data_IF_983434132966
#
_entry.id   IF_983434132966
#
_cell.length_a   1.000
_cell.length_b   1.000
_cell.length_c   1.000
_cell.angle_alpha   90.00
_cell.angle_beta   90.00
_cell.angle_gamma   90.00
#
_symmetry.space_group_name_H-M   'P 1'
#
loop_
_entity.id
_entity.type
_entity.pdbx_description
1 polymer ?
#
# COMPACT_ATOMS: atom_id res chain seq x y z
N UNK A 1 19.59 85.17 -46.91
CA UNK A 1 20.28 84.54 -46.64
C UNK A 1 19.34 83.36 -45.75
N UNK A 2 18.29 82.06 -45.63
CA UNK A 2 17.74 81.19 -45.00
C UNK A 2 18.15 80.37 -44.09
N UNK A 3 17.58 80.02 -43.31
CA UNK A 3 17.93 79.36 -42.13
C UNK A 3 17.21 78.50 -42.02
N UNK A 4 17.83 76.88 -42.35
CA UNK A 4 17.61 75.07 -42.21
C UNK A 4 17.36 75.20 -41.02
N UNK A 5 15.72 74.57 -40.72
CA UNK A 5 15.25 74.06 -39.55
C UNK A 5 15.51 72.46 -39.87
N UNK A 6 16.26 72.03 -38.94
CA UNK A 6 16.36 70.42 -38.93
C UNK A 6 15.30 69.87 -37.95
N UNK A 7 14.47 69.03 -38.22
CA UNK A 7 13.54 68.43 -37.87
C UNK A 7 14.37 66.88 -37.71
N UNK A 8 14.44 66.56 -35.89
CA UNK A 8 14.68 66.06 -35.60
C UNK A 8 14.06 64.62 -35.25
N UNK A 9 13.69 63.57 -36.28
CA UNK A 9 12.81 62.14 -36.08
C UNK A 9 13.05 61.84 -34.93
N UNK A 10 12.71 61.74 -33.28
CA UNK A 10 12.62 60.71 -32.50
C UNK A 10 11.74 59.36 -32.67
N UNK A 11 12.14 57.96 -33.56
CA UNK A 11 11.94 56.74 -33.70
C UNK A 11 11.84 56.39 -32.15
N UNK A 12 10.22 55.86 -31.19
CA UNK A 12 10.35 55.40 -30.33
C UNK A 12 10.58 53.59 -30.83
N UNK A 13 11.43 53.51 -30.51
CA UNK A 13 11.78 51.62 -30.17
C UNK A 13 11.05 50.78 -29.98
N UNK A 14 9.81 50.53 -29.88
CA UNK A 14 8.56 49.43 -28.67
C UNK A 14 9.84 47.89 -28.70
N UNK A 15 10.16 48.05 -27.95
CA UNK A 15 10.85 46.85 -27.11
C UNK A 15 9.49 45.81 -26.59
N UNK A 16 9.37 44.64 -27.46
CA UNK A 16 8.51 43.69 -27.41
C UNK A 16 8.83 42.68 -26.37
N UNK A 17 8.84 42.77 -25.20
CA UNK A 17 9.25 41.72 -24.36
C UNK A 17 8.45 40.78 -24.32
N UNK A 18 9.07 39.64 -25.13
CA UNK A 18 8.71 38.44 -24.94
C UNK A 18 8.69 37.65 -23.54
N UNK A 19 7.66 37.75 -22.66
CA UNK A 19 7.64 37.04 -21.52
C UNK A 19 7.10 35.39 -21.64
N UNK A 20 8.23 34.65 -21.74
CA UNK A 20 8.10 33.54 -21.99
C UNK A 20 7.70 32.48 -20.44
N UNK A 21 6.62 32.33 -20.55
CA UNK A 21 6.11 31.60 -19.41
C UNK A 21 6.18 29.94 -19.45
N UNK A 22 7.19 29.89 -18.73
CA UNK A 22 7.71 28.41 -18.71
C UNK A 22 7.06 27.50 -17.69
N UNK A 23 6.08 26.64 -18.70
CA UNK A 23 4.55 26.06 -17.86
C UNK A 23 5.68 24.46 -17.42
N UNK A 24 5.87 24.79 -16.00
CA UNK A 24 6.55 23.56 -15.60
C UNK A 24 5.10 22.74 -15.83
N UNK A 25 4.87 21.68 -16.76
CA UNK A 25 3.86 20.27 -16.25
C UNK A 25 4.66 19.48 -15.88
N UNK A 26 4.36 19.66 -14.44
CA UNK A 26 4.26 18.64 -13.39
C UNK A 26 3.80 17.55 -14.01
N UNK A 27 4.27 16.75 -15.00
CA UNK A 27 4.09 15.26 -15.33
C UNK A 27 3.78 14.43 -13.98
N UNK A 28 2.32 14.41 -13.14
CA UNK A 28 1.84 13.38 -12.12
C UNK A 28 2.06 11.99 -13.26
N UNK A 29 3.48 11.58 -12.67
CA UNK A 29 3.55 10.01 -13.23
C UNK A 29 2.15 9.26 -12.26
N UNK A 30 1.51 8.83 -12.21
CA UNK A 30 0.66 7.75 -12.13
C UNK A 30 1.55 6.49 -11.54
N UNK A 31 1.32 6.09 -9.81
CA UNK A 31 2.08 5.30 -9.31
C UNK A 31 1.46 3.59 -9.69
N UNK A 32 2.04 3.15 -10.98
CA UNK A 32 1.52 1.75 -11.67
C UNK A 32 1.81 0.84 -10.76
N UNK A 33 1.70 0.68 -9.57
CA UNK A 33 1.75 -0.20 -9.12
C UNK A 33 0.77 -1.20 -8.21
N UNK A 34 -0.36 -0.19 -8.01
CA UNK A 34 -1.44 -0.60 -7.09
C UNK A 34 -2.98 0.21 -7.48
N UNK A 35 -3.52 -0.57 -7.06
CA UNK A 35 -4.68 -0.48 -7.65
C UNK A 35 -5.32 0.63 -6.50
N UNK A 36 -6.29 2.04 -6.47
CA UNK A 36 -6.26 3.15 -5.08
C UNK A 36 -7.50 1.46 -4.59
N UNK A 37 -7.99 1.61 -3.43
CA UNK A 37 -9.21 1.22 -2.51
C UNK A 37 -10.79 2.52 -2.90
N UNK A 38 -11.18 2.00 -3.44
CA UNK A 38 -12.61 2.45 -2.97
C UNK A 38 -12.96 3.14 -1.94
N UNK A 39 -13.33 2.31 -0.87
CA UNK A 39 -13.05 2.21 0.31
C UNK A 39 -12.04 1.61 1.26
N UNK A 40 -11.52 2.54 1.93
CA UNK A 40 -10.09 2.29 2.65
C UNK A 40 -10.58 1.63 4.03
N UNK A 41 -9.99 0.54 4.37
CA UNK A 41 -10.34 -0.11 5.42
C UNK A 41 -9.23 0.75 6.47
N UNK A 42 -10.01 1.18 7.44
CA UNK A 42 -9.42 1.96 8.76
C UNK A 42 -9.05 0.49 9.62
N UNK A 43 -8.65 -0.30 9.33
CA UNK A 43 -8.41 -1.98 9.99
C UNK A 43 -8.32 -3.03 9.42
N UNK A 44 -8.23 -4.19 10.13
CA UNK A 44 -8.73 -5.75 9.47
C UNK A 44 -8.52 -6.41 9.83
N UNK A 45 -9.46 -7.62 10.04
CA UNK A 45 -9.54 -8.76 10.77
C UNK A 45 -10.90 -8.25 12.10
N UNK A 46 -11.40 -7.33 12.29
CA UNK A 46 -11.64 -6.96 13.42
C UNK A 46 -11.17 -5.86 14.21
N UNK A 47 -10.29 -5.31 13.79
CA UNK A 47 -9.44 -4.48 14.77
C UNK A 47 -8.81 -3.45 13.49
N UNK A 48 -9.07 -2.05 14.03
CA UNK A 48 -9.00 -0.66 13.73
C UNK A 48 -6.89 -0.42 14.18
N UNK A 49 -6.50 -0.10 12.82
CA UNK A 49 -5.16 0.19 13.01
C UNK A 49 -4.77 1.21 14.02
N UNK A 50 -3.66 1.12 14.74
CA UNK A 50 -3.52 1.90 15.86
C UNK A 50 -4.09 1.76 17.15
N UNK A 51 -5.34 0.84 16.94
CA UNK A 51 -5.51 0.47 18.62
C UNK A 51 -5.34 -0.88 18.80
N UNK A 52 -4.94 -0.87 20.46
CA UNK A 52 -4.35 -1.76 21.17
C UNK A 52 -4.97 -3.39 21.08
N UNK A 53 -4.07 -4.34 20.78
CA UNK A 53 -5.04 -5.43 20.30
C UNK A 53 -4.99 -6.38 22.15
N UNK A 54 -3.96 -5.85 23.02
CA UNK A 54 -4.40 -6.23 24.27
C UNK A 54 -5.56 -6.15 24.94
N UNK A 55 -5.89 -7.33 25.61
CA UNK A 55 -7.28 -7.55 25.99
C UNK A 55 -7.94 -8.16 25.43
N UNK A 56 -7.83 -8.48 24.01
CA UNK A 56 -8.77 -8.97 23.45
C UNK A 56 -8.86 -10.64 23.48
N UNK A 57 -10.35 -10.94 24.45
CA UNK A 57 -10.74 -12.20 24.88
C UNK A 57 -10.62 -13.30 23.75
N UNK A 58 -10.22 -13.13 22.51
CA UNK A 58 -10.30 -13.55 21.16
C UNK A 58 -9.06 -14.11 20.63
N UNK A 59 -8.29 -13.52 21.25
CA UNK A 59 -6.63 -13.31 20.70
C UNK A 59 -5.77 -13.95 22.15
N UNK A 60 -4.63 -14.50 21.64
CA UNK A 60 -3.93 -14.93 22.71
C UNK A 60 -2.26 -14.58 22.27
N UNK A 61 -1.01 -13.04 22.59
CA UNK A 61 -0.14 -13.22 22.63
C UNK A 61 0.86 -14.40 22.31
N UNK A 62 1.60 -14.56 21.18
CA UNK A 62 2.26 -15.28 21.05
C UNK A 62 4.25 -15.36 21.05
N UNK A 63 4.57 -13.86 21.05
CA UNK A 63 5.37 -13.78 21.08
C UNK A 63 5.64 -11.79 21.66
N UNK A 64 6.89 -11.42 21.96
CA UNK A 64 6.56 -9.81 22.31
C UNK A 64 8.62 -9.66 22.20
N UNK A 65 8.96 -8.81 20.98
CA UNK A 65 10.38 -8.68 20.79
C UNK A 65 10.40 -7.16 21.21
N UNK A 66 11.10 -6.48 22.18
CA UNK A 66 10.98 -5.04 22.86
C UNK A 66 9.58 -4.28 22.75
N UNK A 67 9.31 -3.54 21.62
CA UNK A 67 7.74 -3.14 21.52
C UNK A 67 7.12 -3.74 21.09
N UNK A 68 7.75 -4.44 19.92
CA UNK A 68 6.47 -5.26 19.05
C UNK A 68 5.90 -6.62 19.71
N UNK A 69 4.61 -6.89 19.80
CA UNK A 69 3.83 -7.97 20.09
C UNK A 69 3.14 -8.60 19.17
N UNK A 70 3.11 -10.08 19.11
CA UNK A 70 2.35 -10.54 18.25
C UNK A 70 1.17 -11.30 18.63
N UNK A 71 0.27 -11.35 17.93
CA UNK A 71 -0.18 -12.48 18.29
C UNK A 71 -1.64 -12.92 17.64
N UNK A 72 -2.00 -13.92 17.81
CA UNK A 72 -2.79 -15.07 17.08
C UNK A 72 -4.04 -15.26 17.69
N UNK A 73 -5.13 -15.52 16.88
CA UNK A 73 -6.43 -16.34 17.36
C UNK A 73 -6.34 -17.35 18.60
N UNK A 74 -7.16 -17.43 19.51
CA UNK A 74 -7.15 -18.17 20.61
C UNK A 74 -7.78 -19.56 20.41
N UNK A 75 -8.93 -19.65 19.46
CA UNK A 75 -9.56 -20.88 19.27
C UNK A 75 -9.43 -21.06 17.56
N UNK A 76 -9.77 -22.20 17.21
CA UNK A 76 -10.52 -22.13 16.12
C UNK A 76 -9.27 -21.65 14.66
N UNK A 77 -9.28 -22.59 13.57
CA UNK A 77 -8.79 -21.64 12.71
C UNK A 77 -9.11 -19.94 12.20
N UNK A 78 -7.98 -19.71 11.53
CA UNK A 78 -8.09 -18.13 11.59
C UNK A 78 -9.33 -17.95 10.14
N UNK A 79 -10.17 -17.08 9.66
CA UNK A 79 -11.55 -17.22 8.46
C UNK A 79 -11.30 -16.13 8.42
N UNK A 80 -11.49 -15.06 7.13
CA UNK A 80 -11.97 -14.24 6.44
C UNK A 80 -12.73 -14.50 5.40
N UNK A 81 -14.41 -14.00 6.12
CA UNK A 81 -15.41 -14.26 4.78
C UNK A 81 -15.52 -15.57 4.65
N UNK A 82 -15.68 -16.60 5.94
CA UNK A 82 -15.32 -17.95 5.78
C UNK A 82 -14.14 -18.72 5.13
N UNK A 83 -13.47 -17.97 4.54
CA UNK A 83 -12.41 -19.07 3.82
C UNK A 83 -11.51 -19.23 4.78
N UNK A 84 -11.42 -20.26 5.41
CA UNK A 84 -10.30 -20.76 6.46
C UNK A 84 -8.53 -20.97 5.76
N UNK A 85 -8.28 -20.12 7.08
CA UNK A 85 -6.46 -19.89 6.83
C UNK A 85 -6.03 -20.66 7.86
N UNK A 86 -4.71 -21.17 6.88
CA UNK A 86 -3.62 -22.05 7.74
C UNK A 86 -3.47 -21.42 9.42
N UNK A 87 -2.96 -20.25 9.67
CA UNK A 87 -2.79 -19.65 10.19
C UNK A 87 -2.38 -17.37 10.45
N UNK A 88 -2.66 -17.29 11.62
CA UNK A 88 -2.69 -15.80 11.24
C UNK A 88 -1.82 -15.08 12.56
N UNK A 89 -1.43 -13.90 12.22
CA UNK A 89 -0.13 -13.26 12.49
C UNK A 89 -0.74 -11.84 12.68
N UNK A 90 -0.53 -11.25 13.75
CA UNK A 90 -1.23 -10.07 13.83
C UNK A 90 -0.21 -9.31 14.74
N UNK A 91 0.48 -8.12 14.37
CA UNK A 91 1.28 -7.26 15.24
C UNK A 91 1.05 -6.10 15.13
N UNK A 92 1.24 -5.61 16.54
CA UNK A 92 1.37 -4.61 17.26
C UNK A 92 2.90 -3.82 17.64
N UNK A 93 2.46 -2.72 17.23
CA UNK A 93 4.31 -1.72 18.06
C UNK A 93 4.31 -0.62 18.60
N UNK A 94 4.51 -0.75 19.66
CA UNK A 94 4.24 0.47 20.57
C UNK A 94 2.61 0.17 21.13
N UNK A 95 1.83 -0.85 21.50
CA UNK A 95 0.24 -1.42 21.41
C UNK A 95 -0.05 -0.92 20.33
N UNK A 96 0.48 -0.27 19.31
CA UNK A 96 -0.39 -0.20 17.83
C UNK A 96 -0.26 -1.17 17.31
N UNK A 97 -2.06 -1.77 16.46
CA UNK A 97 -2.44 -3.03 15.73
C UNK A 97 -1.30 -1.99 14.32
N UNK A 98 -1.15 -2.78 13.44
CA UNK A 98 -0.63 -2.09 12.67
C UNK A 98 0.02 -3.35 11.22
N UNK A 99 -0.06 -4.43 11.39
CA UNK A 99 -0.10 -5.63 10.58
C UNK A 99 -1.07 -6.67 10.81
N UNK A 100 -1.41 -7.43 9.94
CA UNK A 100 -1.67 -9.06 9.95
C UNK A 100 -1.45 -9.46 8.44
N UNK A 101 -1.11 -10.80 9.15
CA UNK A 101 -0.09 -11.46 7.69
C UNK A 101 -0.95 -13.01 7.61
N UNK A 102 -1.71 -13.58 6.86
CA UNK A 102 -2.17 -14.55 6.73
C UNK A 102 -1.58 -16.02 6.23
N UNK A 103 -1.19 -17.18 6.77
CA UNK A 103 -0.90 -17.62 5.75
C UNK A 103 -1.99 -19.06 5.09
N UNK A 104 -2.31 -19.28 4.04
CA UNK A 104 -3.02 -20.42 3.46
C UNK A 104 -2.21 -21.00 2.41
N UNK A 105 -3.27 -22.00 1.77
CA UNK A 105 -2.65 -23.25 0.69
C UNK A 105 -3.96 -23.61 0.40
N UNK A 106 -3.89 -23.89 -1.17
CA UNK A 106 -4.18 -24.47 -1.83
C UNK A 106 -4.57 -23.79 -3.23
N UNK A 107 -5.06 -23.40 -4.31
CA UNK A 107 -5.16 -22.60 -5.26
C UNK A 107 -6.56 -22.04 -5.58
N UNK A 108 -7.51 -23.33 -5.19
CA UNK A 108 -9.01 -22.88 -5.02
C UNK A 108 -9.02 -21.92 -4.08
N UNK A 109 -8.63 -21.99 -3.00
CA UNK A 109 -8.12 -21.14 -1.74
C UNK A 109 -7.79 -19.62 -1.95
N UNK A 110 -6.52 -19.71 -2.99
CA UNK A 110 -5.89 -18.27 -3.60
C UNK A 110 -7.47 -17.50 -4.33
N UNK A 111 -8.07 -18.33 -5.33
CA UNK A 111 -8.88 -17.73 -6.28
C UNK A 111 -10.39 -17.41 -5.57
N UNK A 112 -10.51 -17.72 -4.24
CA UNK A 112 -11.58 -17.19 -3.50
C UNK A 112 -11.35 -16.23 -2.56
N UNK A 113 -10.19 -16.02 -1.81
CA UNK A 113 -8.93 -14.59 -1.75
C UNK A 113 -9.08 -13.44 -2.65
N UNK A 114 -8.52 -13.66 -4.23
CA UNK A 114 -8.65 -12.58 -5.02
C UNK A 114 -10.07 -12.64 -5.50
N UNK A 115 -11.10 -13.28 -5.60
CA UNK A 115 -12.55 -12.99 -5.50
C UNK A 115 -12.79 -11.92 -4.50
N UNK A 116 -12.81 -12.30 -3.44
CA UNK A 116 -13.26 -11.67 -2.05
C UNK A 116 -12.58 -10.17 -1.90
N UNK A 117 -10.99 -10.07 -1.99
CA UNK A 117 -10.62 -8.86 -2.38
C UNK A 117 -10.65 -7.75 -3.18
N UNK A 118 -11.27 -8.42 -4.55
CA UNK A 118 -11.46 -7.82 -5.52
C UNK A 118 -12.81 -7.26 -5.63
N UNK A 119 -14.07 -8.21 -4.95
CA UNK A 119 -15.41 -7.41 -4.56
C UNK A 119 -15.33 -6.82 -3.63
N UNK A 120 -14.22 -6.28 -2.64
CA UNK A 120 -14.31 -5.73 -1.52
C UNK A 120 -13.50 -4.36 -2.01
N UNK A 121 -12.55 -4.42 -2.95
CA UNK A 121 -11.25 -3.64 -3.00
C UNK A 121 -11.17 -2.86 -4.19
N UNK A 122 -11.84 -3.40 -5.25
CA UNK A 122 -12.15 -3.33 -6.89
C UNK A 122 -10.66 -4.46 -7.10
N UNK A 123 -10.77 -3.87 -8.61
CA UNK A 123 -9.80 -5.05 -9.08
C UNK A 123 -8.38 -4.44 -8.84
N UNK A 124 -7.70 -6.21 -8.50
CA UNK A 124 -5.94 -5.80 -8.21
C UNK A 124 -5.31 -5.19 -9.69
N UNK A 125 -4.43 -4.69 -9.24
CA UNK A 125 -3.20 -4.53 -10.22
C UNK A 125 -2.35 -5.41 -9.95
N UNK A 126 -1.63 -5.66 -10.76
CA UNK A 126 -0.81 -6.90 -11.14
C UNK A 126 0.81 -6.37 -11.54
N UNK A 127 1.67 -6.12 -10.61
CA UNK A 127 2.51 -5.65 -10.64
C UNK A 127 4.13 -6.16 -11.71
N UNK A 128 4.09 -5.46 -12.69
CA UNK A 128 4.88 -5.96 -14.22
C UNK A 128 6.41 -6.79 -13.50
N UNK A 129 6.20 -7.81 -14.03
CA UNK A 129 7.10 -9.32 -13.61
C UNK A 129 6.45 -9.83 -12.67
N UNK A 130 5.64 -9.78 -12.09
CA UNK A 130 5.23 -10.97 -11.10
C UNK A 130 4.18 -12.02 -11.67
N UNK A 131 4.51 -11.96 -12.72
CA UNK A 131 3.99 -12.85 -13.56
C UNK A 131 5.18 -13.83 -14.26
N UNK A 132 5.99 -14.17 -13.66
CA UNK A 132 7.15 -14.62 -14.65
C UNK A 132 7.15 -16.15 -14.55
N UNK A 133 6.29 -16.56 -14.94
CA UNK A 133 5.87 -18.20 -15.51
C UNK A 133 5.45 -19.26 -14.52
N UNK A 134 4.54 -18.21 -14.06
CA UNK A 134 3.57 -19.25 -13.31
C UNK A 134 4.14 -19.16 -11.47
N UNK A 135 5.29 -18.88 -11.23
CA UNK A 135 6.25 -19.52 -10.17
C UNK A 135 5.38 -18.76 -8.89
N UNK A 136 5.73 -17.20 -8.80
CA UNK A 136 5.06 -16.17 -7.94
C UNK A 136 3.98 -15.08 -8.30
N UNK A 137 2.36 -15.33 -7.81
CA UNK A 137 1.77 -14.29 -8.30
C UNK A 137 1.86 -12.86 -7.29
N UNK A 138 1.39 -11.98 -7.60
CA UNK A 138 1.27 -11.14 -6.77
C UNK A 138 0.53 -9.69 -6.96
N UNK A 139 -0.35 -9.63 -5.85
CA UNK A 139 -1.61 -8.38 -6.37
C UNK A 139 -1.80 -7.79 -4.80
N UNK A 140 -1.95 -6.51 -5.29
CA UNK A 140 -1.81 -5.50 -4.14
C UNK A 140 -2.54 -4.03 -4.51
N UNK A 141 -3.52 -3.57 -3.47
CA UNK A 141 -4.34 -2.60 -3.13
C UNK A 141 -3.82 -1.74 -2.36
N UNK A 142 -3.76 -0.44 -2.46
CA UNK A 142 -3.11 0.60 -2.07
C UNK A 142 -4.15 1.70 -1.26
N UNK A 143 -4.91 1.64 -0.21
CA UNK A 143 -5.42 2.92 0.04
C UNK A 143 -4.80 3.98 0.53
N UNK A 144 -5.21 5.04 1.14
CA UNK A 144 -4.45 5.85 2.20
C UNK A 144 -3.96 5.42 3.40
N UNK A 145 -4.39 5.19 3.91
CA UNK A 145 -4.30 4.33 5.39
C UNK A 145 -4.15 2.70 5.05
N UNK A 146 -3.93 2.36 3.92
CA UNK A 146 -4.44 0.70 4.44
C UNK A 146 -3.74 0.36 2.62
N UNK A 147 -2.47 -1.02 2.82
CA UNK A 147 -2.36 -1.89 2.34
C UNK A 147 -2.49 -3.22 1.92
N UNK A 148 -3.41 -3.84 1.07
CA UNK A 148 -3.09 -5.35 1.22
C UNK A 148 -2.83 -5.67 0.07
N UNK A 149 -1.93 -6.82 0.29
CA UNK A 149 -1.00 -7.80 -0.45
C UNK A 149 -1.37 -9.01 -0.56
N UNK A 150 -1.56 -9.74 -1.53
CA UNK A 150 -1.64 -11.30 -1.63
C UNK A 150 -0.37 -11.92 -2.28
N UNK A 151 0.20 -12.72 -2.01
CA UNK A 151 1.45 -13.49 -3.13
C UNK A 151 1.06 -14.76 -2.45
N UNK A 152 1.22 -15.55 -4.04
CA UNK A 152 0.79 -16.89 -4.08
C UNK A 152 2.16 -17.60 -5.06
N UNK A 153 2.50 -18.84 -4.64
CA UNK A 153 3.60 -19.44 -5.07
C UNK A 153 2.96 -20.93 -5.72
N UNK A 154 2.82 -20.88 -6.66
CA UNK A 154 1.95 -21.85 -7.65
C UNK A 154 2.57 -22.89 -7.16
N UNK A 155 3.71 -23.10 -7.49
CA UNK A 155 4.71 -24.62 -7.26
C UNK A 155 4.54 -24.67 -5.85
N UNK A 156 4.34 -24.22 -4.58
CA UNK A 156 4.48 -24.49 -3.42
C UNK A 156 2.63 -24.53 -3.61
N UNK A 157 1.79 -24.14 -3.81
CA UNK A 157 0.93 -23.99 -3.83
C UNK A 157 0.24 -23.26 -2.19
N UNK A 158 1.88 -22.50 -1.96
CA UNK A 158 1.21 -21.68 -0.13
C UNK A 158 0.83 -20.03 -0.99
N UNK A 159 0.14 -19.76 -0.35
CA UNK A 159 -0.03 -17.99 -0.18
C UNK A 159 -0.05 -17.31 1.13
N UNK A 160 0.65 -15.80 1.24
CA UNK A 160 0.28 -14.78 2.48
C UNK A 160 -0.56 -13.98 1.85
N UNK A 161 -1.62 -13.60 2.71
CA UNK A 161 -2.07 -12.39 2.91
C UNK A 161 -1.38 -11.40 3.57
N UNK A 162 -1.53 -10.43 3.15
CA UNK A 162 -0.91 -9.28 4.56
C UNK A 162 -1.83 -8.31 3.92
N UNK A 163 -2.25 -7.56 5.28
CA UNK A 163 -2.96 -6.09 5.30
C UNK A 163 -2.15 -5.33 6.67
N UNK A 164 -1.88 -4.23 5.87
CA UNK A 164 -1.17 -3.31 6.91
C UNK A 164 -1.65 -1.60 6.92
N UNK A 165 -0.94 -1.42 7.91
CA UNK A 165 -1.41 0.55 8.14
C UNK A 165 -0.23 1.07 7.63
N UNK A 166 -0.74 1.61 6.51
CA UNK A 166 0.52 2.99 6.21
C UNK A 166 0.94 3.53 6.42
N UNK A 167 0.07 3.96 8.00
CA UNK A 167 0.99 5.16 8.51
C UNK A 167 1.77 4.38 9.97
N UNK A 168 1.59 3.30 10.32
CA UNK A 168 2.05 2.39 11.42
C UNK A 168 3.29 1.29 10.78
N UNK A 169 3.29 0.78 9.64
CA UNK A 169 4.20 -0.35 8.95
C UNK A 169 5.13 0.42 8.86
N UNK A 170 5.77 1.92 8.38
CA UNK A 170 7.13 2.05 8.36
C UNK A 170 7.72 2.00 9.59
N UNK A 171 6.90 2.18 10.58
CA UNK A 171 8.19 2.09 12.20
C UNK A 171 8.37 0.21 12.37
N UNK A 172 8.12 -0.24 11.63
CA UNK A 172 8.07 -1.68 11.14
C UNK A 172 10.01 -2.06 10.72
N UNK A 173 10.32 -1.14 10.12
CA UNK A 173 11.42 -0.85 9.38
C UNK A 173 12.80 -1.22 10.52
N UNK A 174 12.50 0.03 11.48
CA UNK A 174 13.40 0.52 12.52
C UNK A 174 13.40 -0.94 13.49
N UNK A 175 12.14 -1.40 13.75
CA UNK A 175 12.40 -2.60 15.04
C UNK A 175 12.20 -3.68 14.38
N UNK A 176 12.76 -4.59 13.24
CA UNK A 176 13.15 -5.46 12.71
C UNK A 176 14.29 -5.80 12.66
N UNK A 177 14.91 -6.98 13.25
CA UNK A 177 16.21 -7.18 12.97
C UNK A 177 16.42 -7.56 11.20
N UNK A 178 17.59 -6.83 10.75
CA UNK A 178 17.79 -7.53 9.44
C UNK A 178 18.04 -8.87 9.29
N UNK A 179 17.93 -9.10 9.71
CA UNK A 179 18.07 -10.97 9.46
C UNK A 179 16.59 -11.80 9.16
N UNK A 180 15.48 -11.31 8.86
CA UNK A 180 14.23 -11.79 8.69
C UNK A 180 14.44 -12.26 7.18
N UNK A 181 15.22 -12.71 6.50
CA UNK A 181 14.75 -12.43 4.89
C UNK A 181 15.01 -14.18 4.24
#
# INVERSE_FOLDING_TARGET
MPFQSFHTQFQTATRKIWLTTCACLFLWTPDLGATAIEQDPKGFFGSLWGKSLEGRSDLKEIEAIDTMHIYTVKTGPPQIEGIVMESVKLYSLEEKYARALFHYQGEAKHKSLLHYLETQFGKAVIPQGSMMRGLSQQYTWRGPETQITITYHGFRERGILAAESRVFAPLFLDAMPEHSY
#
